data_IF_260147281253
#
_entry.id   IF_260147281253
#
_cell.length_a   1.000
_cell.length_b   1.000
_cell.length_c   1.000
_cell.angle_alpha   90.00
_cell.angle_beta   90.00
_cell.angle_gamma   90.00
#
_symmetry.space_group_name_H-M   'P 1'
#
loop_
_entity.id
_entity.type
_entity.pdbx_description
1 polymer ?
#
# COMPACT_ATOMS: atom_id res chain seq x y z
N UNK A 1 12.64 5.47 24.01
CA UNK A 1 12.47 5.71 22.71
C UNK A 1 11.34 7.04 22.15
N UNK A 2 12.33 8.06 21.52
CA UNK A 2 11.36 9.02 21.71
C UNK A 2 10.40 9.15 20.31
N UNK A 3 9.54 9.60 20.22
CA UNK A 3 8.28 9.49 19.34
C UNK A 3 8.80 10.10 17.77
N UNK A 4 8.64 9.69 16.59
CA UNK A 4 8.69 10.06 15.42
C UNK A 4 8.41 11.67 15.27
N UNK A 5 9.11 12.44 14.63
CA UNK A 5 8.41 13.35 13.97
C UNK A 5 7.47 13.38 12.60
N UNK A 6 6.12 14.06 12.64
CA UNK A 6 5.51 13.89 11.51
C UNK A 6 6.15 13.19 10.08
N UNK A 7 7.32 13.94 9.46
CA UNK A 7 8.37 13.86 8.81
C UNK A 7 8.57 12.74 8.51
N UNK A 8 9.43 12.14 9.59
CA UNK A 8 10.02 10.37 9.54
C UNK A 8 8.68 9.47 9.36
N UNK A 9 7.86 10.18 10.44
CA UNK A 9 6.07 9.17 10.18
C UNK A 9 5.80 8.91 8.89
N UNK A 10 6.19 10.12 7.69
CA UNK A 10 5.64 10.07 6.58
C UNK A 10 6.60 9.21 5.33
N UNK A 11 7.41 9.41 5.78
CA UNK A 11 8.84 8.79 4.79
C UNK A 11 9.07 7.69 5.31
N UNK A 12 8.68 7.01 6.59
CA UNK A 12 8.53 5.46 6.87
C UNK A 12 7.24 4.93 6.20
N UNK A 13 6.41 5.56 6.09
CA UNK A 13 4.69 5.01 5.78
C UNK A 13 4.82 5.27 4.37
N UNK A 14 5.92 5.89 3.62
CA UNK A 14 6.04 5.64 2.19
C UNK A 14 7.03 4.07 1.17
N UNK A 15 8.28 4.34 2.42
CA UNK A 15 8.78 3.47 2.29
C UNK A 15 8.22 1.85 2.92
N UNK A 16 7.39 1.83 3.97
CA UNK A 16 6.18 0.59 3.92
C UNK A 16 5.24 0.25 2.60
N UNK A 17 5.14 1.23 2.47
CA UNK A 17 3.98 1.19 1.12
C UNK A 17 4.61 0.47 -0.42
N UNK A 18 5.76 1.11 -0.43
CA UNK A 18 6.86 0.32 -1.54
C UNK A 18 7.07 -0.77 -1.39
N UNK A 19 7.48 -1.58 0.04
CA UNK A 19 7.75 -2.85 0.35
C UNK A 19 6.43 -3.74 0.43
N UNK A 20 5.34 -3.29 0.71
CA UNK A 20 4.04 -3.56 0.32
C UNK A 20 3.37 -3.93 -1.29
N UNK A 21 3.68 -2.95 -1.86
CA UNK A 21 3.57 -2.65 -3.60
C UNK A 21 4.34 -3.70 -3.84
N UNK A 22 5.44 -4.08 -3.42
CA UNK A 22 6.76 -5.67 -4.32
C UNK A 22 6.00 -6.34 -3.68
N UNK A 23 5.74 -7.33 -2.54
CA UNK A 23 5.10 -8.01 -1.92
C UNK A 23 3.70 -8.36 -3.01
N UNK A 24 2.97 -7.47 -2.90
CA UNK A 24 1.57 -7.73 -3.86
C UNK A 24 1.59 -8.39 -5.13
N UNK A 25 2.57 -7.56 -6.00
CA UNK A 25 3.21 -8.03 -7.22
C UNK A 25 4.08 -9.33 -7.48
N UNK A 26 4.81 -9.41 -6.35
CA UNK A 26 5.63 -10.58 -6.32
C UNK A 26 4.62 -12.06 -5.70
N UNK A 27 3.77 -11.48 -5.57
CA UNK A 27 2.69 -12.95 -4.99
C UNK A 27 1.23 -12.47 -6.35
N UNK A 28 1.12 -11.85 -6.80
CA UNK A 28 0.23 -12.04 -8.01
C UNK A 28 0.14 -13.14 -8.94
N UNK A 29 -0.85 -13.59 -8.47
CA UNK A 29 -1.23 -15.09 -9.33
C UNK A 29 -1.25 -14.87 -10.84
N UNK A 30 -0.02 -15.48 -11.46
CA UNK A 30 -0.50 -15.77 -12.71
C UNK A 30 -1.74 -16.13 -13.61
N UNK A 31 -1.97 -15.19 -14.39
CA UNK A 31 -3.34 -15.41 -14.59
C UNK A 31 -4.04 -16.91 -15.71
N UNK A 32 -4.02 -17.35 -14.67
CA UNK A 32 -4.47 -18.68 -15.40
C UNK A 32 -4.37 -19.43 -14.82
N UNK A 33 -5.43 -20.80 -14.11
CA UNK A 33 -4.86 -22.01 -13.00
C UNK A 33 -4.02 -20.82 -11.70
N UNK A 34 -5.48 -20.66 -11.02
CA UNK A 34 -3.80 -19.80 -10.09
C UNK A 34 -4.80 -18.67 -9.22
N UNK A 35 -5.75 -18.01 -9.86
CA UNK A 35 -6.69 -16.60 -9.57
C UNK A 35 -7.67 -16.64 -8.15
N UNK A 36 -6.85 -16.30 -7.23
CA UNK A 36 -7.89 -16.00 -6.10
C UNK A 36 -9.29 -16.61 -5.89
N UNK A 37 -9.76 -17.59 -4.90
CA UNK A 37 -10.73 -17.44 -5.34
C UNK A 37 -11.68 -16.08 -3.83
N UNK A 38 -12.57 -15.82 -5.21
CA UNK A 38 -13.62 -14.90 -4.19
C UNK A 38 -13.59 -15.22 -2.94
N UNK A 39 -13.44 -13.79 -1.94
CA UNK A 39 -13.50 -13.92 -0.46
C UNK A 39 -12.56 -15.13 0.13
N UNK A 40 -11.57 -15.63 -0.39
CA UNK A 40 -10.80 -16.77 0.43
C UNK A 40 -9.82 -15.44 1.32
N UNK A 41 -9.42 -15.92 2.10
CA UNK A 41 -8.45 -15.12 3.36
C UNK A 41 -7.54 -14.41 2.26
N UNK A 42 -6.49 -15.11 0.83
CA UNK A 42 -5.76 -14.05 0.23
C UNK A 42 -6.65 -13.11 -0.47
N UNK A 43 -7.51 -13.36 -0.83
CA UNK A 43 -8.11 -12.50 -1.28
C UNK A 43 -8.76 -11.05 -0.68
N UNK A 44 -9.30 -11.41 0.73
CA UNK A 44 -9.42 -10.65 2.02
C UNK A 44 -8.20 -9.72 1.87
N UNK A 45 -6.97 -10.39 2.03
CA UNK A 45 -5.86 -9.98 2.98
C UNK A 45 -5.36 -9.09 1.54
N UNK A 46 -5.27 -9.29 0.46
CA UNK A 46 -5.30 -8.52 -1.14
C UNK A 46 -5.83 -7.29 -0.81
N UNK A 47 -7.56 -7.92 -0.84
CA UNK A 47 -8.35 -6.32 -0.97
C UNK A 47 -8.24 -5.15 0.58
N UNK A 48 -7.74 -5.50 1.64
CA UNK A 48 -6.93 -5.11 2.91
C UNK A 48 -5.71 -3.97 2.37
N UNK A 49 -4.91 -5.39 1.84
CA UNK A 49 -3.63 -4.36 1.15
C UNK A 49 -3.45 -3.32 0.46
N UNK A 50 -4.26 -3.47 -0.50
CA UNK A 50 -4.79 -2.23 -1.61
C UNK A 50 -5.75 -1.19 -1.01
N UNK A 51 -6.51 -1.15 -0.26
CA UNK A 51 -7.38 -0.46 0.45
C UNK A 51 -6.48 0.32 1.34
N UNK A 52 -5.51 -0.16 2.41
CA UNK A 52 -4.24 0.67 3.39
C UNK A 52 -3.14 1.38 1.80
N UNK A 53 -2.73 0.72 1.23
CA UNK A 53 -2.18 1.36 -0.17
C UNK A 53 -2.45 2.73 -0.40
N UNK A 54 -3.98 2.83 -1.21
CA UNK A 54 -4.53 3.97 -1.15
C UNK A 54 -4.83 4.94 0.00
N UNK A 55 -5.21 4.59 0.94
CA UNK A 55 -5.39 5.42 1.94
C UNK A 55 -3.82 6.10 2.18
N UNK A 56 -2.56 5.36 1.95
CA UNK A 56 -1.36 6.10 2.15
C UNK A 56 -1.51 7.02 0.85
N UNK A 57 -1.85 6.94 -0.29
CA UNK A 57 -1.13 7.06 -1.31
C UNK A 57 -2.39 8.91 -1.11
N UNK A 58 -3.52 8.59 -0.36
CA UNK A 58 -4.30 9.96 0.11
C UNK A 58 -3.63 10.54 0.64
N UNK A 59 -2.93 10.10 1.58
CA UNK A 59 -2.51 11.13 3.01
C UNK A 59 -0.77 11.26 2.25
N UNK A 60 -0.28 11.02 1.59
CA UNK A 60 1.21 11.36 1.27
C UNK A 60 1.59 11.65 -0.20
N UNK A 61 0.33 11.98 -1.01
CA UNK A 61 0.14 12.15 -2.45
C UNK A 61 -0.16 14.03 -1.97
N UNK A 62 1.11 14.78 -1.54
CA UNK A 62 1.53 16.38 -1.40
C UNK A 62 0.32 16.98 -1.30
N UNK A 63 -0.90 17.68 -1.20
CA UNK A 63 -1.00 18.94 -1.65
C UNK A 63 -0.45 19.28 -2.88
N UNK A 64 -0.76 19.06 -4.02
CA UNK A 64 -0.42 19.74 -5.20
C UNK A 64 -0.40 20.56 -5.04
N UNK A 65 0.01 22.04 -4.36
CA UNK A 65 0.07 23.05 -4.29
C UNK A 65 -0.53 23.38 -5.45
N UNK A 66 -1.52 24.40 -5.78
CA UNK A 66 -1.83 24.93 -7.32
C UNK A 66 -0.69 25.54 -7.78
N UNK A 67 0.19 26.11 -9.20
CA UNK A 67 0.99 26.73 -9.37
C UNK A 67 0.23 28.04 -9.29
N UNK A 68 0.84 28.51 -8.37
CA UNK A 68 0.94 30.19 -8.52
C UNK A 68 0.66 31.33 -9.42
#
# INVERSE_FOLDING_TARGET
MGALSEEQARERLVLHAEQLREALVATEPEGGEGALEEGSPQDVLRSAAFRLLTTIDLMTAAEEQPPG
#
